data_IF_244885258206
#
_entry.id   IF_244885258206
#
_cell.length_a   1.000
_cell.length_b   1.000
_cell.length_c   1.000
_cell.angle_alpha   90.00
_cell.angle_beta   90.00
_cell.angle_gamma   90.00
#
_symmetry.space_group_name_H-M   'P 1'
#
loop_
_entity.id
_entity.type
_entity.pdbx_description
1 polymer ?
#
# COMPACT_ATOMS: atom_id res chain seq x y z
N UNK A 1 19.49 15.45 -36.78
CA UNK A 1 19.89 14.22 -35.37
C UNK A 1 18.69 13.91 -34.98
N UNK A 2 17.91 13.32 -35.54
CA UNK A 2 16.55 13.25 -34.76
C UNK A 2 16.36 11.69 -34.70
N UNK A 3 16.67 11.29 -33.77
CA UNK A 3 16.56 9.48 -33.47
C UNK A 3 14.85 9.31 -32.63
N UNK A 4 13.97 9.12 -34.07
CA UNK A 4 12.86 8.64 -33.15
C UNK A 4 12.74 6.86 -33.32
N UNK A 5 13.50 6.56 -31.90
CA UNK A 5 13.67 4.72 -32.06
C UNK A 5 12.93 4.65 -30.41
N UNK A 6 11.54 3.82 -31.20
CA UNK A 6 10.76 2.82 -30.02
C UNK A 6 10.29 3.30 -28.88
N UNK A 7 9.64 3.95 -28.46
CA UNK A 7 8.62 3.93 -27.43
C UNK A 7 7.91 2.18 -27.57
N UNK A 8 9.01 1.47 -26.65
CA UNK A 8 8.19 0.34 -26.78
C UNK A 8 7.50 0.47 -25.29
N UNK A 9 5.65 0.83 -25.54
CA UNK A 9 5.34 0.65 -24.37
C UNK A 9 4.82 -0.72 -23.99
N UNK A 10 5.88 -0.92 -22.25
CA UNK A 10 5.93 -2.27 -21.90
C UNK A 10 4.15 -1.92 -21.24
N UNK A 11 3.82 -3.33 -21.85
CA UNK A 11 2.27 -3.71 -21.53
C UNK A 11 2.02 -3.63 -19.81
N UNK A 12 0.83 -3.10 -19.79
CA UNK A 12 -0.06 -3.04 -18.68
C UNK A 12 -0.01 -4.36 -18.17
N UNK A 13 1.02 -4.96 -16.64
CA UNK A 13 0.94 -6.62 -16.54
C UNK A 13 -0.60 -6.28 -15.74
N UNK A 14 -1.46 -6.47 -16.66
CA UNK A 14 -3.00 -7.04 -16.25
C UNK A 14 -2.36 -7.91 -14.75
N UNK A 15 -3.24 -7.74 -13.49
CA UNK A 15 -3.32 -8.35 -12.61
C UNK A 15 -3.03 -9.71 -12.86
N UNK A 16 -2.69 -10.57 -12.69
CA UNK A 16 -2.66 -12.17 -12.97
C UNK A 16 -1.24 -12.94 -12.08
N UNK A 17 -1.85 -13.40 -10.79
CA UNK A 17 -0.74 -13.97 -10.07
C UNK A 17 -1.25 -14.91 -9.61
N UNK A 18 -2.06 -16.47 -10.03
CA UNK A 18 -2.54 -17.32 -9.07
C UNK A 18 -1.47 -18.25 -8.58
N UNK A 19 -1.06 -19.04 -7.22
CA UNK A 19 -1.24 -20.00 -6.33
C UNK A 19 0.55 -20.22 -6.66
N UNK A 20 0.67 -20.32 -5.30
CA UNK A 20 1.56 -21.52 -4.84
C UNK A 20 3.25 -20.95 -5.08
N UNK A 21 3.54 -20.13 -3.92
CA UNK A 21 4.82 -20.14 -2.76
C UNK A 21 4.58 -20.49 -1.53
N UNK A 22 4.36 -22.20 -0.73
CA UNK A 22 4.16 -22.28 0.25
C UNK A 22 5.90 -22.25 0.76
N UNK A 23 5.40 -20.76 1.57
CA UNK A 23 6.36 -20.05 2.61
C UNK A 23 5.65 -20.08 3.70
N UNK A 24 6.02 -20.82 5.08
CA UNK A 24 5.01 -20.31 5.84
C UNK A 24 4.10 -19.92 6.67
N UNK A 25 3.10 -19.99 6.98
CA UNK A 25 2.15 -19.37 7.40
C UNK A 25 1.99 -19.56 9.29
N UNK A 26 3.29 -18.81 9.34
CA UNK A 26 3.25 -18.40 11.03
C UNK A 26 1.84 -17.42 10.94
N UNK A 27 0.88 -17.79 11.29
CA UNK A 27 -0.32 -16.78 12.06
C UNK A 27 0.27 -16.14 13.28
N UNK A 28 1.14 -15.35 13.16
CA UNK A 28 1.19 -14.25 14.26
C UNK A 28 -0.27 -13.07 14.67
N UNK A 29 -0.79 -14.36 14.65
CA UNK A 29 -2.10 -13.38 15.75
C UNK A 29 -1.86 -13.64 16.98
N UNK A 30 -0.60 -12.49 17.68
CA UNK A 30 -0.33 -12.02 18.88
C UNK A 30 -1.18 -11.54 19.02
N UNK A 31 -1.79 -11.94 20.61
CA UNK A 31 -2.91 -11.03 21.02
C UNK A 31 -2.91 -9.83 20.68
N UNK A 32 -3.50 -9.20 19.50
CA UNK A 32 -2.89 -7.55 19.38
C UNK A 32 -4.12 -6.93 20.42
N UNK A 33 -3.34 -5.70 21.53
CA UNK A 33 -3.77 -5.05 21.91
C UNK A 33 -5.50 -4.40 21.08
N UNK A 34 -6.50 -4.25 21.82
CA UNK A 34 -7.18 -3.56 20.86
C UNK A 34 -6.74 -1.89 20.79
N UNK A 35 -6.47 -1.60 18.91
CA UNK A 35 -5.69 -0.04 19.14
C UNK A 35 -6.95 0.35 18.14
N UNK A 36 -7.52 1.43 18.95
CA UNK A 36 -8.57 2.42 18.59
C UNK A 36 -7.77 3.29 17.73
N UNK A 37 -8.67 3.71 16.59
CA UNK A 37 -7.81 4.67 15.79
C UNK A 37 -9.09 5.55 14.64
N UNK A 38 -9.36 6.89 14.45
CA UNK A 38 -10.63 7.73 13.97
C UNK A 38 -10.05 7.30 12.40
N UNK A 39 -8.66 7.29 12.06
CA UNK A 39 -9.01 7.29 10.48
C UNK A 39 -7.52 6.15 10.14
N UNK A 40 -8.01 5.03 9.70
CA UNK A 40 -7.25 3.97 9.09
C UNK A 40 -6.79 4.37 7.36
N UNK A 41 -5.67 4.53 7.35
CA UNK A 41 -5.39 4.52 5.77
C UNK A 41 -4.53 3.43 5.44
N UNK A 42 -4.67 3.19 3.79
CA UNK A 42 -3.96 1.84 3.30
C UNK A 42 -3.26 2.09 1.96
N UNK A 43 -2.16 2.25 2.33
CA UNK A 43 -1.41 2.24 1.18
C UNK A 43 -0.44 3.75 1.93
N UNK A 44 1.22 3.29 1.84
CA UNK A 44 1.85 4.74 1.84
C UNK A 44 2.90 5.14 0.89
N UNK A 45 1.87 5.01 -0.09
CA UNK A 45 2.09 6.38 -1.55
C UNK A 45 1.68 7.47 -1.30
N UNK A 46 1.98 8.50 -2.19
CA UNK A 46 1.98 9.85 -2.18
C UNK A 46 0.24 10.09 -1.41
N UNK A 47 -0.96 9.57 -2.25
CA UNK A 47 -2.10 10.14 -1.56
C UNK A 47 -2.35 9.48 -0.48
N UNK A 48 -1.77 8.34 -0.06
CA UNK A 48 -1.99 7.73 1.73
C UNK A 48 -1.12 8.37 2.81
N UNK A 49 -0.05 9.40 2.52
CA UNK A 49 0.90 10.24 3.36
C UNK A 49 -0.10 11.68 3.81
N UNK A 50 -0.69 11.94 2.03
CA UNK A 50 -1.30 12.80 2.32
C UNK A 50 -2.32 13.28 2.96
N UNK A 51 -3.46 12.02 3.29
CA UNK A 51 -4.35 11.90 4.39
C UNK A 51 -4.17 11.59 5.27
N UNK A 52 -2.92 10.43 5.86
CA UNK A 52 -2.69 10.22 6.64
C UNK A 52 -2.08 11.89 7.90
N UNK A 53 -1.14 12.60 7.41
CA UNK A 53 -0.99 14.05 7.71
C UNK A 53 -1.99 14.95 8.04
N UNK A 54 -3.18 15.04 6.90
CA UNK A 54 -4.29 15.55 6.72
C UNK A 54 -5.68 15.26 8.32
N UNK A 55 -5.69 13.79 8.22
CA UNK A 55 -5.96 13.09 9.61
C UNK A 55 -5.40 13.33 10.89
N UNK A 56 -3.75 13.39 10.51
CA UNK A 56 -3.02 13.72 12.02
C UNK A 56 -3.59 15.52 12.10
N UNK A 57 -3.51 16.44 10.69
CA UNK A 57 -3.46 17.56 11.78
C UNK A 57 -4.84 18.17 11.70
N UNK A 58 -5.66 17.25 11.67
CA UNK A 58 -7.21 17.99 12.22
C UNK A 58 -7.27 16.93 14.14
N UNK A 59 -6.04 16.85 14.47
CA UNK A 59 -5.93 16.17 15.38
C UNK A 59 -6.69 14.70 15.89
N UNK A 60 -6.63 13.87 14.60
CA UNK A 60 -7.23 12.60 14.89
C UNK A 60 -6.66 11.72 14.78
N UNK A 61 -6.78 10.80 15.30
CA UNK A 61 -5.84 9.29 15.50
C UNK A 61 -6.07 8.26 14.38
N UNK A 62 -4.68 8.55 13.87
CA UNK A 62 -4.53 7.34 12.72
C UNK A 62 -3.28 6.70 12.18
N UNK A 63 -3.63 5.47 11.51
CA UNK A 63 -2.73 4.29 11.33
C UNK A 63 -2.83 4.21 9.84
N UNK A 64 -1.12 3.63 9.21
CA UNK A 64 -0.73 3.73 7.83
C UNK A 64 -0.80 2.35 7.93
N UNK A 65 -0.88 1.51 6.80
CA UNK A 65 -0.91 0.12 6.60
C UNK A 65 -0.39 -0.05 5.17
N UNK A 66 0.49 -0.77 5.11
CA UNK A 66 1.30 -1.18 3.76
C UNK A 66 1.18 -2.42 3.39
#
# INVERSE_FOLDING_TARGET
RTSTGNMKVKSPRSFDRPCCRSAGQFYNVFYMTEQEYDVVVVGSGAAGMVAALTAAHQGLSTVVVE
#
